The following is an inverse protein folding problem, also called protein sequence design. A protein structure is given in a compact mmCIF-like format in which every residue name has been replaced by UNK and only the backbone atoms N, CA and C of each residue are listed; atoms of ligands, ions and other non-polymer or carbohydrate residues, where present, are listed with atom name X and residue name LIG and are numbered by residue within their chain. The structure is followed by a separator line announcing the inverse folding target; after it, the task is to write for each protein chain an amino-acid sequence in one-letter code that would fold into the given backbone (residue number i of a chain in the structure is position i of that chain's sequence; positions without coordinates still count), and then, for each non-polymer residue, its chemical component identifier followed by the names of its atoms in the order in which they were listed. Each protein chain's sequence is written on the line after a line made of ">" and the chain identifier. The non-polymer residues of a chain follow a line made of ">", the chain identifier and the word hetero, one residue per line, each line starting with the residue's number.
data_IF_857003286641
#
_entry.id   IF_857003286641
#
_cell.length_a   1.000
_cell.length_b   1.000
_cell.length_c   1.000
_cell.angle_alpha   90.00
_cell.angle_beta   90.00
_cell.angle_gamma   90.00
#
_symmetry.space_group_name_H-M   'P 1'
#
loop_
_entity.id
_entity.type
_entity.pdbx_description
1 polymer ?
#
# COMPACT_ATOMS: atom_id res chain seq x y z
N UNK A 1 15.49 53.80 -46.68
CA UNK A 1 14.46 52.56 -46.97
C UNK A 1 14.27 51.99 -45.27
N UNK A 2 12.98 52.47 -44.98
CA UNK A 2 12.82 51.96 -43.77
C UNK A 2 11.82 50.40 -43.41
N UNK A 3 12.30 49.71 -43.28
CA UNK A 3 11.35 47.89 -43.24
C UNK A 3 10.66 48.81 -41.73
N UNK A 4 9.08 48.88 -42.12
CA UNK A 4 8.22 48.69 -41.10
C UNK A 4 7.52 47.29 -40.31
N UNK A 5 8.20 46.89 -39.32
CA UNK A 5 8.24 45.89 -38.42
C UNK A 5 6.83 46.09 -38.30
N UNK A 6 5.79 44.76 -38.46
CA UNK A 6 4.16 44.59 -38.74
C UNK A 6 3.95 44.15 -36.89
N UNK A 7 3.41 45.45 -36.40
CA UNK A 7 3.05 45.23 -34.63
C UNK A 7 2.39 43.94 -34.72
N UNK A 8 1.59 43.19 -35.08
CA UNK A 8 0.75 42.51 -35.06
C UNK A 8 1.25 41.02 -35.29
N UNK A 9 2.49 41.17 -35.57
CA UNK A 9 3.27 39.45 -35.19
C UNK A 9 3.70 39.02 -33.22
N UNK A 10 3.85 40.20 -33.19
CA UNK A 10 4.04 40.60 -31.94
C UNK A 10 3.06 40.29 -31.11
N UNK A 11 2.41 40.56 -31.16
CA UNK A 11 0.69 40.50 -30.27
C UNK A 11 0.48 38.97 -30.22
N UNK A 12 0.47 38.33 -31.66
CA UNK A 12 0.10 36.93 -31.75
C UNK A 12 1.10 35.91 -30.68
N UNK A 13 2.49 35.92 -30.48
CA UNK A 13 2.96 35.18 -30.09
C UNK A 13 3.02 35.40 -28.77
N UNK A 14 2.57 36.66 -28.02
CA UNK A 14 2.50 36.90 -26.52
C UNK A 14 0.96 36.45 -25.96
N UNK A 15 0.17 36.52 -26.94
CA UNK A 15 -1.10 35.26 -26.44
C UNK A 15 -1.17 33.92 -26.85
N UNK A 16 -0.32 33.35 -27.69
CA UNK A 16 0.43 31.73 -27.51
C UNK A 16 0.96 31.29 -25.94
N UNK A 17 2.00 32.51 -25.89
CA UNK A 17 3.07 31.97 -24.67
C UNK A 17 2.27 32.30 -23.12
N UNK A 18 1.01 33.18 -23.19
CA UNK A 18 -0.31 33.01 -22.25
C UNK A 18 -0.89 31.97 -21.95
N UNK A 19 -1.01 31.40 -23.33
CA UNK A 19 -2.41 30.21 -23.29
C UNK A 19 -1.08 29.11 -22.86
N UNK A 20 -0.26 28.63 -22.95
CA UNK A 20 0.68 27.69 -22.51
C UNK A 20 1.24 27.69 -21.13
N UNK A 21 0.70 28.54 -20.55
CA UNK A 21 1.20 28.64 -19.19
C UNK A 21 -0.04 28.48 -18.40
N UNK A 22 -1.00 27.98 -18.36
CA UNK A 22 -2.68 28.16 -18.16
C UNK A 22 -2.28 26.14 -17.93
N UNK A 23 -1.74 25.73 -18.53
CA UNK A 23 -2.11 24.04 -18.54
C UNK A 23 -1.35 23.12 -17.82
N UNK A 24 -0.93 24.19 -16.94
CA UNK A 24 -0.35 23.31 -15.52
C UNK A 24 -1.15 21.91 -14.81
N UNK A 25 -0.72 21.09 -15.16
CA UNK A 25 -1.71 19.80 -14.74
C UNK A 25 -1.81 19.69 -13.04
N UNK A 26 -2.70 20.32 -12.94
CA UNK A 26 -3.79 19.75 -11.77
C UNK A 26 -3.96 18.72 -11.11
N UNK A 27 -3.09 17.73 -11.66
CA UNK A 27 -3.38 16.23 -10.90
C UNK A 27 -2.87 15.67 -10.09
N UNK A 28 -1.88 16.67 -9.16
CA UNK A 28 -1.25 16.12 -7.90
C UNK A 28 -2.23 16.57 -6.69
N UNK A 29 -2.96 17.70 -6.97
CA UNK A 29 -4.16 17.83 -6.05
C UNK A 29 -5.12 16.67 -5.41
N UNK A 30 -5.40 16.38 -6.27
CA UNK A 30 -6.54 14.91 -5.65
C UNK A 30 -6.06 14.21 -5.20
N UNK A 31 -4.81 13.22 -5.71
CA UNK A 31 -4.51 12.14 -4.90
C UNK A 31 -4.09 12.45 -3.52
N UNK A 32 -3.63 13.74 -3.13
CA UNK A 32 -3.20 14.26 -1.83
C UNK A 32 -4.48 14.17 -0.61
N UNK A 33 -5.61 15.09 -1.35
CA UNK A 33 -6.94 15.15 -1.07
C UNK A 33 -7.73 13.86 -0.69
N UNK A 34 -7.72 12.79 -2.03
CA UNK A 34 -8.23 11.31 -1.36
C UNK A 34 -7.56 10.71 -0.63
N UNK A 35 -6.63 10.99 -0.13
CA UNK A 35 -5.46 9.78 0.69
C UNK A 35 -5.96 11.04 1.85
N UNK A 36 -5.77 12.12 2.28
CA UNK A 36 -6.37 12.81 3.40
C UNK A 36 -7.59 12.29 4.04
N UNK A 37 -8.56 12.20 3.00
CA UNK A 37 -9.99 12.05 3.19
C UNK A 37 -9.93 10.58 4.07
N UNK A 38 -9.77 9.56 3.09
CA UNK A 38 -9.37 7.97 3.92
C UNK A 38 -9.00 7.80 5.21
N UNK A 39 -7.98 8.67 5.10
CA UNK A 39 -6.90 8.75 6.35
C UNK A 39 -7.75 8.91 7.39
N UNK A 40 -8.42 10.03 7.10
CA UNK A 40 -9.51 10.87 8.45
C UNK A 40 -10.20 9.80 8.70
N UNK A 41 -10.80 8.49 8.30
CA UNK A 41 -12.07 7.80 7.81
C UNK A 41 -11.04 6.50 9.06
N UNK A 42 -10.34 6.18 8.44
CA UNK A 42 -9.01 5.47 8.83
C UNK A 42 -8.83 4.83 10.98
N UNK A 43 -9.78 3.52 11.46
CA UNK A 43 -9.24 3.25 12.86
C UNK A 43 -7.59 3.65 12.58
N UNK A 44 -7.63 4.45 12.97
CA UNK A 44 -5.65 4.67 14.12
C UNK A 44 -5.36 3.85 15.06
N UNK A 45 -5.82 2.73 14.81
CA UNK A 45 -5.22 2.17 16.52
C UNK A 45 -4.21 1.67 16.56
N UNK A 46 -3.04 1.48 17.95
CA UNK A 46 -2.32 1.69 18.37
C UNK A 46 -1.89 0.00 17.74
N UNK A 47 -2.68 -1.02 18.26
CA UNK A 47 -2.49 -2.46 17.89
C UNK A 47 -4.25 -2.54 16.84
N UNK A 48 -3.63 -3.44 15.87
CA UNK A 48 -4.96 -4.33 15.45
C UNK A 48 -4.80 -5.32 15.22
N UNK A 49 -5.59 -6.74 15.78
CA UNK A 49 -5.54 -7.90 14.94
C UNK A 49 -6.44 -8.84 14.32
N UNK A 50 -6.59 -9.67 14.01
CA UNK A 50 -7.75 -10.28 13.16
C UNK A 50 -7.66 -11.51 12.39
N UNK A 51 -8.03 -12.01 11.28
CA UNK A 51 -8.22 -13.01 10.69
C UNK A 51 -7.57 -12.64 9.08
N UNK A 52 -6.72 -13.45 8.48
CA UNK A 52 -6.92 -13.61 6.66
C UNK A 52 -7.28 -14.52 6.32
N UNK A 53 -7.95 -14.17 4.92
CA UNK A 53 -7.87 -15.43 4.03
C UNK A 53 -7.15 -14.83 2.71
N UNK A 54 -5.75 -15.93 2.33
CA UNK A 54 -5.40 -15.31 1.13
C UNK A 54 -5.45 -16.72 -0.02
N UNK A 55 -5.92 -16.08 -1.18
CA UNK A 55 -5.57 -16.77 -2.76
C UNK A 55 -4.53 -16.59 -3.45
N UNK A 56 -3.70 -17.38 -3.44
CA UNK A 56 -2.59 -17.03 -4.29
C UNK A 56 -3.00 -17.95 -5.83
N UNK A 57 -2.86 -17.06 -6.88
CA UNK A 57 -3.14 -17.86 -8.31
C UNK A 57 -1.87 -17.79 -9.08
N UNK A 58 -1.76 -18.46 -9.13
CA UNK A 58 -0.47 -18.90 -10.28
C UNK A 58 -0.45 -19.35 -11.28
N UNK A 59 0.03 -18.99 -12.79
CA UNK A 59 -0.34 -18.60 -13.90
C UNK A 59 -0.22 -20.66 -14.25
N UNK A 60 0.56 -21.35 -13.71
CA UNK A 60 0.90 -22.66 -14.22
C UNK A 60 -0.07 -23.43 -13.55
N UNK A 61 -1.44 -23.07 -12.21
CA UNK A 61 -1.66 -24.00 -11.59
C UNK A 61 -3.43 -23.54 -12.34
N UNK A 62 -3.97 -24.53 -12.03
CA UNK A 62 -5.44 -24.31 -12.25
C UNK A 62 -6.62 -24.10 -11.41
N UNK A 63 -5.78 -24.04 -9.97
CA UNK A 63 -6.71 -23.74 -8.74
C UNK A 63 -5.53 -22.65 -7.99
N UNK A 64 -6.26 -21.74 -7.06
CA UNK A 64 -5.45 -21.18 -6.16
C UNK A 64 -5.26 -21.85 -4.82
N UNK A 65 -3.69 -21.35 -4.96
CA UNK A 65 -3.32 -21.46 -3.11
C UNK A 65 -4.11 -20.94 -2.16
N UNK A 66 -4.60 -21.67 -1.56
CA UNK A 66 -5.33 -21.21 -0.35
C UNK A 66 -4.82 -21.06 1.18
N UNK A 67 -4.85 -20.27 1.97
CA UNK A 67 -4.13 -20.13 3.16
C UNK A 67 -4.69 -19.33 3.95
N UNK A 68 -4.73 -19.64 5.16
CA UNK A 68 -5.67 -18.76 6.31
C UNK A 68 -4.92 -18.47 7.47
N UNK A 69 -5.39 -17.57 8.10
CA UNK A 69 -4.51 -17.27 9.64
C UNK A 69 -4.84 -16.18 10.30
N UNK A 70 -3.96 -15.51 11.39
CA UNK A 70 -4.12 -14.36 12.17
C UNK A 70 -2.77 -13.42 11.83
N UNK A 71 -3.07 -12.20 11.61
CA UNK A 71 -2.48 -10.97 11.75
C UNK A 71 -2.30 -10.57 13.42
N UNK A 72 -1.32 -9.67 13.32
CA UNK A 72 -1.34 -8.69 14.38
C UNK A 72 -0.20 -7.50 14.30
N UNK A 73 -0.63 -7.02 13.89
CA UNK A 73 0.06 -5.32 14.10
C UNK A 73 -0.15 -4.21 14.86
N UNK A 74 1.45 -4.11 16.06
CA UNK A 74 1.34 -3.18 16.45
C UNK A 74 2.57 -2.14 15.89
N UNK A 75 2.13 -0.90 15.99
CA UNK A 75 2.45 0.44 15.76
C UNK A 75 4.08 0.84 15.76
N UNK A 76 4.37 0.09 16.95
CA UNK A 76 5.81 0.40 17.56
C UNK A 76 6.73 -0.82 17.11
N UNK A 77 6.34 -2.49 17.22
CA UNK A 77 6.78 -3.55 17.01
C UNK A 77 6.78 -4.42 15.79
N UNK A 78 5.70 -3.78 14.88
CA UNK A 78 5.56 -4.31 13.51
C UNK A 78 4.48 -5.32 13.54
N UNK A 79 4.71 -6.60 12.46
CA UNK A 79 3.96 -7.51 11.97
C UNK A 79 4.24 -8.68 12.65
N UNK A 80 3.61 -9.14 13.10
CA UNK A 80 3.00 -10.68 13.01
C UNK A 80 2.12 -11.51 12.47
N UNK A 81 2.38 -12.58 11.49
CA UNK A 81 1.86 -13.03 10.45
C UNK A 81 1.74 -14.69 10.50
N UNK A 82 0.89 -15.28 11.48
CA UNK A 82 0.79 -16.33 11.59
C UNK A 82 -0.09 -17.09 10.76
N UNK A 83 0.05 -18.01 9.60
CA UNK A 83 -0.55 -18.98 9.07
C UNK A 83 -0.78 -19.73 9.90
N UNK A 84 -2.25 -20.61 9.66
CA UNK A 84 -2.83 -21.52 10.24
C UNK A 84 -2.92 -22.74 9.24
N UNK A 85 -3.32 -22.63 8.00
CA UNK A 85 -4.05 -23.66 6.98
C UNK A 85 -3.34 -22.98 5.91
N UNK A 86 -2.86 -24.00 4.82
CA UNK A 86 -2.74 -25.65 4.56
C UNK A 86 -1.51 -25.80 5.84
N UNK A 87 -0.26 -24.81 5.95
CA UNK A 87 0.87 -25.25 6.91
C UNK A 87 1.02 -24.50 7.58
N UNK A 88 0.81 -25.09 8.70
CA UNK A 88 1.92 -23.33 9.92
C UNK A 88 2.90 -22.81 9.43
N UNK A 89 2.54 -21.63 9.63
CA UNK A 89 4.09 -21.11 9.58
C UNK A 89 3.88 -19.37 10.49
N UNK A 90 5.16 -18.81 10.64
CA UNK A 90 5.37 -17.44 11.40
C UNK A 90 5.91 -16.82 10.05
N UNK A 91 5.57 -15.44 10.18
CA UNK A 91 6.17 -14.28 9.86
C UNK A 91 6.01 -13.57 10.88
N UNK A 92 7.02 -12.90 10.96
CA UNK A 92 7.18 -11.44 11.58
C UNK A 92 7.83 -10.48 10.86
N UNK A 93 7.47 -9.71 10.55
CA UNK A 93 7.91 -7.94 9.53
C UNK A 93 8.05 -6.67 11.03
N UNK A 94 9.00 -6.10 10.62
CA UNK A 94 9.28 -4.64 11.03
C UNK A 94 9.91 -4.17 9.87
N UNK A 95 10.31 -2.41 10.52
CA UNK A 95 10.84 -1.87 9.38
C UNK A 95 12.15 -2.31 8.78
N UNK A 96 12.81 -2.92 9.35
CA UNK A 96 14.24 -3.79 8.83
C UNK A 96 14.50 -5.03 8.48
N UNK A 97 13.62 -6.01 9.19
CA UNK A 97 13.53 -6.90 9.35
C UNK A 97 12.27 -7.67 8.94
N UNK A 98 12.71 -9.36 8.51
CA UNK A 98 11.41 -10.50 8.47
C UNK A 98 12.48 -11.34 8.83
N UNK A 99 11.55 -12.03 9.43
CA UNK A 99 11.88 -13.39 10.26
C UNK A 99 10.92 -14.39 9.87
N UNK A 100 11.07 -15.54 9.24
CA UNK A 100 10.76 -16.74 8.75
C UNK A 100 11.20 -17.98 9.85
N UNK A 101 10.25 -18.54 9.45
CA UNK A 101 10.57 -20.47 9.40
C UNK A 101 11.92 -20.69 8.87
N UNK A 102 11.89 -19.87 8.17
CA UNK A 102 13.71 -20.16 7.38
C UNK A 102 14.40 -19.36 7.74
N UNK A 103 14.53 -18.72 8.99
CA UNK A 103 15.64 -17.45 9.73
C UNK A 103 15.40 -16.31 9.23
N UNK A 104 16.12 -15.30 10.12
CA UNK A 104 16.27 -13.51 9.26
C UNK A 104 16.41 -13.38 7.80
N UNK A 105 15.66 -12.49 7.20
CA UNK A 105 15.56 -12.47 5.52
C UNK A 105 16.04 -10.81 6.56
N UNK A 106 16.95 -10.69 5.20
CA UNK A 106 16.70 -8.53 5.00
C UNK A 106 15.37 -8.87 4.12
N UNK A 107 14.26 -7.74 3.89
CA UNK A 107 13.46 -7.27 3.08
C UNK A 107 13.85 -6.05 2.92
N UNK A 108 14.08 -5.67 1.42
CA UNK A 108 13.74 -4.40 1.31
C UNK A 108 12.79 -3.85 2.20
N UNK A 109 13.26 -2.48 2.69
CA UNK A 109 12.61 -2.00 3.62
C UNK A 109 10.74 -1.54 2.96
N UNK A 110 10.86 -1.04 1.65
CA UNK A 110 9.63 -0.87 0.99
C UNK A 110 8.20 -2.42 1.35
N UNK A 111 8.66 -3.52 1.49
CA UNK A 111 7.65 -4.46 1.98
C UNK A 111 7.32 -4.46 2.94
N UNK A 112 8.10 -4.30 4.15
CA UNK A 112 8.10 -3.74 6.17
C UNK A 112 6.91 -2.85 6.06
N UNK A 113 7.40 -1.64 5.47
CA UNK A 113 6.46 0.07 4.91
C UNK A 113 4.85 -0.67 4.47
N UNK A 114 5.32 -0.94 3.70
CA UNK A 114 3.83 -1.17 3.32
C UNK A 114 2.50 -2.44 4.02
N UNK A 115 3.33 -3.57 4.67
CA UNK A 115 2.68 -4.20 5.59
C UNK A 115 2.17 -2.83 7.07
N UNK A 116 3.42 -2.60 7.46
CA UNK A 116 2.46 -1.76 8.59
C UNK A 116 1.99 -0.58 8.56
N UNK A 117 2.39 0.04 7.18
CA UNK A 117 1.38 1.44 6.79
C UNK A 117 -0.22 0.70 6.30
N UNK A 118 -0.51 -0.23 6.14
CA UNK A 118 -1.91 -0.92 5.17
C UNK A 118 -2.40 -0.97 6.48
N UNK A 119 -2.00 -2.09 7.71
CA UNK A 119 -2.49 -2.30 8.64
C UNK A 119 -2.74 -1.22 9.74
N UNK A 120 -1.81 -0.46 9.56
CA UNK A 120 -1.50 0.91 11.16
C UNK A 120 -2.80 2.09 10.70
N UNK A 121 -2.90 2.14 8.91
CA UNK A 121 -3.84 3.19 8.82
C UNK A 121 -3.37 4.95 8.65
N UNK A 122 -2.01 4.88 8.53
CA UNK A 122 -1.50 5.86 7.82
C UNK A 122 -0.71 5.76 6.38
N UNK A 123 -1.91 6.15 5.23
CA UNK A 123 -1.47 5.43 3.48
C UNK A 123 -0.67 6.73 3.75
N UNK A 124 -0.72 7.79 3.85
CA UNK A 124 0.15 8.90 3.39
C UNK A 124 1.68 8.57 3.27
N UNK A 125 2.57 7.80 4.09
CA UNK A 125 3.70 6.89 4.07
C UNK A 125 3.94 6.36 3.06
N UNK A 126 2.66 5.67 1.82
CA UNK A 126 3.02 4.83 0.81
C UNK A 126 3.10 5.97 -0.41
N UNK A 127 3.11 7.55 0.00
CA UNK A 127 3.27 8.39 -0.95
C UNK A 127 4.97 8.48 -2.10
N UNK A 128 5.86 8.18 -0.63
CA UNK A 128 7.05 7.76 -0.85
C UNK A 128 7.61 7.23 -2.17
N UNK A 129 7.12 5.70 -1.82
CA UNK A 129 7.27 4.15 -2.78
C UNK A 129 6.22 4.03 -3.98
N UNK A 130 5.28 4.62 -3.85
CA UNK A 130 3.91 4.46 -4.64
C UNK A 130 3.61 5.65 -5.33
N UNK A 131 2.88 5.86 -6.36
CA UNK A 131 2.04 6.36 -7.37
C UNK A 131 1.00 5.78 -6.70
N UNK A 132 -0.12 7.05 -6.54
CA UNK A 132 -1.21 6.24 -5.84
C UNK A 132 -2.42 7.01 -6.33
N UNK A 133 -3.35 6.27 -7.56
CA UNK A 133 -4.50 6.20 -7.98
C UNK A 133 -5.86 5.96 -7.07
N UNK A 134 -7.00 6.43 -7.44
CA UNK A 134 -8.37 5.62 -6.34
C UNK A 134 -9.62 6.82 -6.91
N UNK A 135 -10.51 6.29 -5.67
CA UNK A 135 -11.75 6.70 -5.83
C UNK A 135 -12.32 6.09 -3.67
N UNK A 136 -12.75 7.27 -3.72
CA UNK A 136 -13.58 7.30 -2.83
C UNK A 136 -14.96 6.93 -2.82
N UNK A 137 -16.33 6.08 -2.75
CA UNK A 137 -17.41 6.08 -3.03
C UNK A 137 -18.31 5.70 -1.99
N UNK A 138 -18.92 6.67 -1.45
CA UNK A 138 -19.47 6.93 0.21
C UNK A 138 -19.00 6.59 1.48
N UNK A 139 -18.92 5.06 1.91
CA UNK A 139 -18.72 4.28 3.10
C UNK A 139 -17.48 3.58 2.88
N UNK A 140 -17.00 3.13 1.38
CA UNK A 140 -16.45 2.69 0.99
C UNK A 140 -14.60 3.19 -0.03
N UNK A 141 -13.89 2.55 -0.18
CA UNK A 141 -12.43 3.37 -0.47
C UNK A 141 -11.85 1.81 -1.39
N UNK A 142 -11.44 2.77 -2.56
CA UNK A 142 -10.08 1.75 -3.20
C UNK A 142 -8.84 2.47 -3.56
N UNK A 143 -7.95 2.09 -3.69
CA UNK A 143 -6.72 2.71 -3.99
C UNK A 143 -6.30 1.45 -4.68
N UNK A 144 -5.14 1.98 -5.46
CA UNK A 144 -4.49 1.46 -6.67
C UNK A 144 -2.64 2.15 -6.25
N UNK A 145 -2.57 1.52 -6.07
CA UNK A 145 -0.94 1.48 -5.96
C UNK A 145 0.09 1.01 -7.04
N UNK A 146 0.66 1.96 -7.46
CA UNK A 146 1.95 1.76 -8.65
C UNK A 146 3.29 1.78 -8.08
N UNK A 147 4.57 0.79 -7.96
CA UNK A 147 5.83 1.15 -7.70
C UNK A 147 6.36 2.11 -8.18
N UNK A 148 7.06 3.05 -7.47
CA UNK A 148 7.99 3.48 -8.32
C UNK A 148 9.68 3.61 -8.08
N UNK A 149 9.88 2.65 -7.48
CA UNK A 149 11.58 1.89 -6.91
C UNK A 149 11.26 0.97 -8.47
N UNK A 150 12.26 1.18 -9.43
CA UNK A 150 12.77 0.29 -10.48
C UNK A 150 12.72 -1.21 -9.96
N UNK A 151 13.21 -2.02 -8.65
CA UNK A 151 13.67 -3.07 -8.12
C UNK A 151 12.06 -3.81 -8.21
N UNK A 152 11.15 -3.09 -7.36
CA UNK A 152 9.81 -3.55 -6.95
C UNK A 152 9.32 -3.28 -8.65
N UNK A 153 9.08 -2.40 -9.09
CA UNK A 153 8.62 -2.87 -10.89
C UNK A 153 8.84 -4.35 -11.74
N UNK A 154 9.88 -4.53 -11.22
CA UNK A 154 10.64 -6.07 -12.05
C UNK A 154 9.72 -6.69 -11.47
N UNK A 155 9.25 -6.63 -9.89
CA UNK A 155 8.26 -8.30 -9.45
C UNK A 155 6.62 -7.67 -8.93
N UNK A 156 6.51 -6.71 -8.79
CA UNK A 156 5.17 -5.89 -8.56
C UNK A 156 4.55 -5.07 -9.68
N UNK A 157 3.21 -5.29 -10.60
CA UNK A 157 2.91 -4.24 -11.35
C UNK A 157 1.85 -3.55 -10.59
N UNK A 158 0.59 -3.93 -9.60
CA UNK A 158 0.02 -2.89 -8.74
C UNK A 158 -0.32 -3.65 -7.99
N UNK A 159 -0.62 -2.74 -6.66
CA UNK A 159 -1.29 -3.63 -5.41
C UNK A 159 -2.37 -2.55 -5.69
N UNK A 160 -3.54 -3.28 -5.25
CA UNK A 160 -4.82 -2.89 -5.04
C UNK A 160 -5.39 -3.24 -3.14
N UNK A 161 -5.80 -2.19 -2.33
CA UNK A 161 -6.09 -1.81 -1.51
C UNK A 161 -7.50 -1.36 -1.02
N UNK A 162 -8.22 -1.92 -0.70
CA UNK A 162 -10.12 -1.61 -0.63
C UNK A 162 -10.24 -1.43 0.60
N UNK A 163 -11.42 -0.96 1.60
CA UNK A 163 -11.86 -1.03 2.45
C UNK A 163 -12.67 0.18 3.20
N UNK A 164 -13.43 0.23 4.63
CA UNK A 164 -14.13 1.24 4.63
C UNK A 164 -13.48 2.15 5.84
N UNK A 165 -13.74 1.41 7.36
CA UNK A 165 -13.04 2.37 8.25
C UNK A 165 -12.06 1.66 8.64
N UNK A 166 -11.39 0.21 8.06
CA UNK A 166 -10.71 -0.56 7.82
C UNK A 166 -10.03 -0.99 6.36
N UNK A 167 -8.74 -1.71 6.47
CA UNK A 167 -8.60 -2.47 5.47
C UNK A 167 -9.27 -3.65 5.68
N UNK A 168 -10.14 -3.72 4.19
CA UNK A 168 -10.72 -5.29 4.06
C UNK A 168 -10.25 -6.20 3.02
N UNK A 169 -9.37 -5.78 2.06
CA UNK A 169 -9.19 -6.28 0.97
C UNK A 169 -7.39 -5.91 0.59
N UNK A 170 -6.81 -6.50 -0.15
CA UNK A 170 -5.57 -6.15 -1.00
C UNK A 170 -5.62 -7.42 -1.31
N UNK A 171 -4.65 -7.31 -2.63
CA UNK A 171 -5.17 -7.53 -4.04
C UNK A 171 -3.71 -6.91 -4.38
N UNK A 172 -2.89 -8.15 -4.74
CA UNK A 172 -1.09 -7.91 -5.49
C UNK A 172 -0.99 -8.49 -6.59
N UNK A 173 -0.73 -7.60 -7.72
CA UNK A 173 -0.32 -8.32 -9.20
C UNK A 173 0.88 -8.27 -9.20
N UNK A 174 1.56 -9.71 -9.75
CA UNK A 174 2.94 -9.49 -10.08
C UNK A 174 3.22 -9.20 -11.73
N UNK A 175 4.28 -9.17 -11.89
CA UNK A 175 4.25 -8.43 -13.29
C UNK A 175 4.67 -10.18 -14.09
N UNK A 176 5.23 -11.15 -13.71
CA UNK A 176 4.84 -12.41 -13.88
C UNK A 176 3.27 -12.75 -14.40
N UNK A 177 2.17 -11.89 -14.25
CA UNK A 177 0.98 -12.44 -13.89
C UNK A 177 -0.14 -13.01 -13.01
N UNK A 178 1.15 -13.57 -12.30
CA UNK A 178 0.62 -14.37 -10.55
C UNK A 178 -0.55 -12.83 -9.79
N UNK A 179 -1.26 -13.59 -9.22
CA UNK A 179 -1.93 -12.75 -8.30
C UNK A 179 -2.30 -13.32 -7.27
N UNK A 180 -2.40 -12.00 -6.20
CA UNK A 180 -2.75 -12.67 -4.78
C UNK A 180 -3.67 -11.65 -4.14
N UNK A 181 -4.48 -12.19 -3.70
CA UNK A 181 -5.60 -11.29 -2.98
C UNK A 181 -5.95 -12.04 -1.46
N UNK A 182 -6.24 -10.74 -0.74
CA UNK A 182 -6.09 -11.20 0.99
C UNK A 182 -7.34 -10.56 2.01
N UNK A 183 -8.16 -11.18 2.09
CA UNK A 183 -8.74 -10.60 3.09
C UNK A 183 -8.79 -10.67 4.56
N UNK A 184 -9.13 -9.29 4.77
CA UNK A 184 -8.84 -9.48 6.33
C UNK A 184 -10.48 -9.06 6.98
N UNK A 185 -10.89 -10.10 8.17
CA UNK A 185 -12.03 -10.24 8.78
C UNK A 185 -11.98 -10.20 9.87
N UNK A 186 -12.60 -9.73 10.82
CA UNK A 186 -13.08 -10.19 12.40
C UNK A 186 -12.17 -8.97 12.95
N UNK A 187 -11.57 -8.02 12.69
CA UNK A 187 -10.54 -6.73 12.95
C UNK A 187 -10.91 -6.76 14.45
N UNK A 188 -10.23 -6.87 15.13
CA UNK A 188 -10.35 -5.77 16.70
C UNK A 188 -9.45 -5.09 16.90
N UNK A 189 -9.49 -4.20 18.30
CA UNK A 189 -8.37 -2.85 18.29
C UNK A 189 -8.11 -3.33 19.94
N UNK A 190 -7.25 -3.94 20.39
CA UNK A 190 -7.02 -4.74 22.08
C UNK A 190 -6.05 -3.13 22.26
N UNK A 191 -5.96 -2.84 23.66
CA UNK A 191 -5.50 -2.34 24.85
C UNK A 191 -4.02 -2.78 24.63
N UNK A 192 -3.82 -4.22 24.64
CA UNK A 192 -2.40 -4.51 24.96
C UNK A 192 -2.49 -5.53 24.44
N UNK A 193 -0.93 -6.17 23.71
CA UNK A 193 -1.17 -7.49 23.34
C UNK A 193 -1.02 -8.41 24.41
N UNK A 194 -1.14 -9.69 23.94
CA UNK A 194 -1.26 -10.99 24.87
C UNK A 194 0.36 -11.42 24.70
N UNK A 195 0.04 -12.01 25.76
CA UNK A 195 1.63 -12.82 26.60
C UNK A 195 2.68 -13.20 25.22
N UNK A 196 1.33 -14.09 24.23
CA UNK A 196 2.19 -14.96 23.18
C UNK A 196 2.43 -13.80 22.17
N UNK A 197 1.85 -13.21 21.89
CA UNK A 197 1.97 -12.02 20.94
C UNK A 197 3.62 -11.67 21.12
N UNK A 198 3.48 -10.88 22.54
CA UNK A 198 4.84 -10.03 22.84
C UNK A 198 6.09 -10.95 22.70
N UNK A 199 5.80 -12.47 23.41
CA UNK A 199 6.96 -13.18 22.66
C UNK A 199 7.38 -13.64 21.50
N UNK A 200 6.27 -13.53 20.35
CA UNK A 200 6.74 -13.58 19.42
C UNK A 200 7.09 -12.27 19.00
N UNK A 201 7.06 -11.19 19.31
CA UNK A 201 7.60 -9.99 18.80
C UNK A 201 8.90 -9.52 19.37
N UNK A 202 9.22 -10.13 20.20
CA UNK A 202 10.91 -10.40 20.87
C UNK A 202 11.44 -10.83 19.98
N UNK A 203 11.61 -11.54 19.32
CA UNK A 203 12.18 -12.08 18.54
C UNK A 203 12.37 -11.25 17.21
N UNK A 204 11.87 -10.03 17.19
CA UNK A 204 12.39 -9.19 15.69
C UNK A 204 13.27 -8.39 16.71
N UNK A 205 13.33 -8.23 17.94
CA UNK A 205 14.42 -7.62 19.60
C UNK A 205 16.34 -7.81 18.41
N UNK A 206 17.15 -7.05 18.41
CA UNK A 206 18.43 -7.59 17.99
C UNK A 206 19.07 -8.00 19.36
#
# INVERSE_FOLDING_TARGET
>A
MFFCRNSTQQQLINYVSIIVLLLMPVTQSYATELLADITSRLLNAPISQGNFQQEKHLKILSRPLMSSGLFTYDQSKGVIWKTLVPVPSLLLVNESQLISGQGEQNVPAAFGKVFKVMLGGDLNELTEGFLITGENIKSTWHLQLTPKDEFLQKIINTITLSGDIELRTLELQEVTGNYTRIDFTQITHPTQLSTEQETDFERLSP
#
